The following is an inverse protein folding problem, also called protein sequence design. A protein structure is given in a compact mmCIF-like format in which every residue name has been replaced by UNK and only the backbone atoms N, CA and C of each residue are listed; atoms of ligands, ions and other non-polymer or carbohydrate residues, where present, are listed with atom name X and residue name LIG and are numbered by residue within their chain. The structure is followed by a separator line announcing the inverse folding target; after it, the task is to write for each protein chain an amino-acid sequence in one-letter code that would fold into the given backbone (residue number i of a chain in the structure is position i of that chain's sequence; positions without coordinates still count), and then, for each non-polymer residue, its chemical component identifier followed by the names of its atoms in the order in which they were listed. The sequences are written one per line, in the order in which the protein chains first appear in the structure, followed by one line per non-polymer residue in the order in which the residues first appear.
data_IF_737290028152
#
_entry.id   IF_737290028152
#
_cell.length_a   1.000
_cell.length_b   1.000
_cell.length_c   1.000
_cell.angle_alpha   90.00
_cell.angle_beta   90.00
_cell.angle_gamma   90.00
#
_symmetry.space_group_name_H-M   'P 1'
#
loop_
_entity.id
_entity.type
_entity.pdbx_description
1 polymer ?
#
# COMPACT_ATOMS: atom_id res chain seq x y z
N UNK A 1 -15.93 -28.00 22.73
CA UNK A 1 -14.58 -27.89 22.30
C UNK A 1 -15.31 -26.82 21.28
N UNK A 2 -14.66 -25.56 21.16
CA UNK A 2 -12.84 -25.50 20.60
C UNK A 2 -12.38 -24.06 21.54
N UNK A 3 -11.66 -24.43 22.51
CA UNK A 3 -10.92 -23.49 22.91
C UNK A 3 -10.05 -22.93 22.01
N UNK A 4 -10.53 -21.56 20.83
CA UNK A 4 -9.17 -20.99 20.10
C UNK A 4 -8.41 -20.14 21.05
N UNK A 5 -7.53 -20.58 21.67
CA UNK A 5 -6.72 -19.46 22.49
C UNK A 5 -6.24 -18.47 21.67
N UNK A 6 -6.29 -17.53 21.33
CA UNK A 6 -6.11 -16.23 20.91
C UNK A 6 -4.73 -15.88 21.83
N UNK A 7 -4.15 -16.58 20.83
CA UNK A 7 -2.48 -16.34 21.27
C UNK A 7 -1.90 -14.94 20.96
N UNK A 8 -2.73 -13.82 21.98
CA UNK A 8 -2.10 -12.23 21.37
C UNK A 8 -0.80 -11.90 21.87
N UNK A 9 -0.24 -11.76 20.60
CA UNK A 9 0.73 -11.19 20.59
C UNK A 9 1.57 -10.75 21.63
N UNK A 10 2.63 -11.40 22.20
CA UNK A 10 3.76 -10.50 23.25
C UNK A 10 4.45 -9.48 22.69
N UNK A 11 3.64 -7.69 22.38
CA UNK A 11 4.12 -6.57 22.11
C UNK A 11 4.21 -6.09 23.65
N UNK A 12 5.38 -5.88 24.44
CA UNK A 12 5.41 -5.38 25.46
C UNK A 12 5.46 -3.89 25.21
N UNK A 13 4.38 -2.99 25.18
CA UNK A 13 4.51 -1.57 25.43
C UNK A 13 2.85 -1.83 26.74
N UNK A 14 2.92 -0.97 27.80
CA UNK A 14 2.48 -0.73 28.70
C UNK A 14 1.07 0.03 28.61
N UNK A 15 0.15 -0.85 28.28
CA UNK A 15 -1.60 0.00 29.34
C UNK A 15 -2.34 -1.49 28.19
N UNK A 16 -3.31 -1.77 29.60
CA UNK A 16 -4.03 -3.06 29.04
C UNK A 16 -5.38 -2.54 28.27
N UNK A 17 -5.13 -2.44 27.04
CA UNK A 17 -6.23 -2.20 26.25
C UNK A 17 -7.35 -2.79 26.54
N UNK A 18 -8.21 -2.65 26.97
CA UNK A 18 -9.79 -3.55 27.12
C UNK A 18 -10.56 -3.38 26.14
N UNK A 19 -10.83 -5.21 25.42
CA UNK A 19 -11.73 -5.74 24.66
C UNK A 19 -13.08 -4.57 24.92
N UNK A 20 -13.55 -4.73 26.17
CA UNK A 20 -14.76 -3.97 25.73
C UNK A 20 -15.21 -2.16 25.78
N UNK A 21 -13.89 -2.09 25.73
CA UNK A 21 -13.72 -0.34 25.28
C UNK A 21 -13.47 -0.03 23.45
N UNK A 22 -13.21 -1.14 23.41
CA UNK A 22 -12.97 -1.48 22.03
C UNK A 22 -14.38 -1.30 21.03
N UNK A 23 -14.96 -2.53 21.78
CA UNK A 23 -16.18 -2.30 21.00
C UNK A 23 -17.63 -1.34 20.75
N UNK A 24 -17.09 -0.23 22.41
CA UNK A 24 -17.66 0.76 22.60
C UNK A 24 -17.70 2.09 21.48
N UNK A 25 -16.55 1.83 21.13
CA UNK A 25 -15.86 3.26 20.53
C UNK A 25 -15.74 2.83 18.57
N UNK A 26 -15.25 1.72 18.76
CA UNK A 26 -14.69 1.11 16.90
C UNK A 26 -15.48 0.16 16.60
N UNK A 27 -16.17 -0.41 17.58
CA UNK A 27 -17.22 -1.78 16.91
C UNK A 27 -16.21 -2.51 15.76
N UNK A 28 -14.53 -2.71 16.28
CA UNK A 28 -13.71 -3.62 15.84
C UNK A 28 -13.66 -4.90 16.76
N UNK A 29 -12.84 -5.96 16.05
CA UNK A 29 -12.72 -7.18 17.04
C UNK A 29 -11.41 -6.56 17.48
N UNK A 30 -10.79 -6.96 18.48
CA UNK A 30 -9.54 -6.49 18.88
C UNK A 30 -8.15 -7.37 18.46
N UNK A 31 -8.79 -8.68 17.65
CA UNK A 31 -7.39 -8.93 16.63
C UNK A 31 -7.08 -7.75 15.82
N UNK A 32 -7.93 -7.36 15.04
CA UNK A 32 -8.08 -6.17 14.04
C UNK A 32 -7.03 -4.99 14.44
N UNK A 33 -7.61 -4.42 15.88
CA UNK A 33 -6.67 -3.27 16.32
C UNK A 33 -5.35 -3.57 16.89
N UNK A 34 -5.18 -4.97 17.13
CA UNK A 34 -3.77 -5.16 17.51
C UNK A 34 -3.16 -5.84 16.48
N UNK A 35 -3.67 -5.81 15.39
CA UNK A 35 -3.04 -5.89 13.88
C UNK A 35 -2.61 -4.40 13.03
N UNK A 36 -3.61 -3.25 13.22
CA UNK A 36 -3.49 -1.89 13.01
C UNK A 36 -2.25 -1.63 13.66
N UNK A 37 -2.13 -1.68 15.33
CA UNK A 37 -1.77 -1.37 15.83
C UNK A 37 0.08 -1.85 15.82
N UNK A 38 0.09 -3.40 15.50
CA UNK A 38 1.29 -3.73 15.19
C UNK A 38 1.89 -3.35 13.67
N UNK A 39 1.09 -3.08 12.79
CA UNK A 39 1.38 -2.41 11.17
C UNK A 39 1.22 -0.86 10.96
N UNK A 40 1.33 -0.22 12.70
CA UNK A 40 1.43 1.32 12.64
C UNK A 40 2.35 1.98 11.88
N UNK A 41 3.56 1.63 11.93
CA UNK A 41 4.90 2.39 11.27
C UNK A 41 4.69 2.01 9.82
N UNK A 42 4.30 0.64 9.44
CA UNK A 42 4.28 0.85 7.99
C UNK A 42 3.12 1.84 6.87
N UNK A 43 1.99 1.83 7.89
CA UNK A 43 0.46 2.72 7.90
C UNK A 43 0.99 4.04 7.39
N UNK A 44 1.57 4.65 8.25
CA UNK A 44 2.34 6.12 8.32
C UNK A 44 2.94 6.29 7.51
N UNK A 45 4.50 5.30 7.16
CA UNK A 45 5.60 5.41 5.90
C UNK A 45 4.83 5.65 4.94
N UNK A 46 3.71 4.60 4.90
CA UNK A 46 3.12 4.73 3.59
C UNK A 46 1.56 5.55 3.02
N UNK A 47 1.85 6.08 4.26
CA UNK A 47 0.93 7.37 4.02
C UNK A 47 2.05 8.88 3.76
N UNK A 48 3.46 8.69 3.97
CA UNK A 48 4.16 9.49 3.89
C UNK A 48 4.74 9.55 2.89
N UNK A 49 5.00 8.13 1.81
CA UNK A 49 5.62 8.04 0.68
C UNK A 49 4.40 8.62 -0.18
N UNK A 50 3.36 9.04 0.18
CA UNK A 50 2.45 9.51 -0.73
C UNK A 50 1.12 8.29 -1.13
N UNK A 51 1.02 7.53 -0.56
CA UNK A 51 -0.34 6.39 -0.49
C UNK A 51 -1.41 7.84 -0.55
N UNK A 52 -2.57 7.48 -1.20
CA UNK A 52 -3.88 8.11 -0.82
C UNK A 52 -4.39 7.31 0.56
N UNK A 53 -5.15 8.42 1.65
CA UNK A 53 -5.62 8.19 2.67
C UNK A 53 -7.04 7.32 1.99
N UNK A 54 -7.29 6.95 1.17
CA UNK A 54 -8.57 6.25 0.58
C UNK A 54 -8.09 4.66 0.27
N UNK A 55 -6.91 4.49 0.03
CA UNK A 55 -5.92 3.37 0.06
C UNK A 55 -6.97 2.36 1.39
N UNK A 56 -7.13 0.94 1.01
CA UNK A 56 -7.16 0.13 1.69
C UNK A 56 -6.34 -1.16 1.70
N UNK A 57 -5.64 -1.28 0.89
CA UNK A 57 -4.48 -2.37 0.79
C UNK A 57 -3.35 -1.49 0.41
N UNK A 58 -2.18 -1.73 1.02
CA UNK A 58 -0.85 -1.51 0.42
C UNK A 58 -0.06 -2.68 -0.61
N UNK A 59 -1.08 -2.93 -1.39
CA UNK A 59 -0.45 -3.90 -2.08
C UNK A 59 0.71 -3.23 -3.74
N UNK A 60 1.56 -3.99 -3.76
CA UNK A 60 2.08 -3.71 -4.73
C UNK A 60 1.71 -4.15 -6.25
N UNK A 61 2.19 -3.91 -6.96
CA UNK A 61 1.40 -4.16 -8.70
C UNK A 61 2.20 -5.57 -8.94
N UNK A 62 1.71 -6.34 -9.87
CA UNK A 62 2.62 -7.34 -10.06
C UNK A 62 3.88 -7.17 -11.06
N UNK A 63 4.18 -5.91 -11.94
CA UNK A 63 5.33 -5.43 -11.95
C UNK A 63 5.76 -4.32 -11.89
N UNK A 64 6.14 -4.06 -10.29
CA UNK A 64 6.77 -2.65 -9.42
C UNK A 64 7.55 -1.92 -10.61
N UNK A 65 9.06 -2.49 -11.62
CA UNK A 65 9.80 -2.03 -11.72
C UNK A 65 9.02 -1.32 -13.09
N UNK A 66 8.27 -2.01 -14.19
CA UNK A 66 7.61 -1.21 -14.99
C UNK A 66 6.61 -0.26 -14.45
N UNK A 67 5.72 -0.29 -13.38
CA UNK A 67 4.96 0.12 -13.05
C UNK A 67 5.52 1.94 -12.57
N UNK A 68 6.40 1.62 -12.14
CA UNK A 68 7.55 2.72 -11.45
C UNK A 68 7.79 3.66 -12.77
N UNK A 69 8.18 2.66 -13.55
CA UNK A 69 8.91 3.76 -15.18
C UNK A 69 7.84 4.25 -15.44
N UNK A 70 6.47 3.60 -15.83
CA UNK A 70 5.64 4.26 -16.76
C UNK A 70 5.11 5.86 -15.77
N UNK A 71 4.92 5.65 -14.75
CA UNK A 71 4.53 6.53 -13.42
C UNK A 71 5.19 8.02 -13.80
N UNK A 72 6.83 7.56 -13.58
CA UNK A 72 7.94 8.63 -13.97
C UNK A 72 7.91 9.15 -15.31
N UNK A 73 7.37 8.54 -16.21
CA UNK A 73 7.44 8.87 -17.99
C UNK A 73 6.04 9.71 -17.86
N UNK A 74 5.28 9.23 -16.72
CA UNK A 74 3.66 9.90 -16.88
C UNK A 74 3.76 11.13 -16.18
N UNK A 75 4.53 11.42 -15.17
CA UNK A 75 4.96 12.66 -14.89
C UNK A 75 5.76 13.57 -15.51
N UNK A 76 6.59 13.25 -16.37
CA UNK A 76 7.35 14.16 -17.19
C UNK A 76 6.38 14.77 -18.43
N UNK A 77 5.66 13.60 -18.84
CA UNK A 77 4.56 14.30 -19.99
C UNK A 77 3.70 15.53 -19.43
N UNK A 78 3.25 15.02 -18.22
CA UNK A 78 2.26 15.78 -17.40
C UNK A 78 2.54 17.18 -17.39
N UNK A 79 4.15 17.03 -16.96
CA UNK A 79 4.94 18.56 -16.65
C UNK A 79 5.09 19.35 -18.06
N UNK A 80 4.92 18.51 -18.90
CA UNK A 80 4.53 19.22 -20.67
C UNK A 80 2.97 19.80 -21.19
N UNK A 81 2.26 19.32 -20.31
CA UNK A 81 0.61 19.46 -20.38
C UNK A 81 -0.05 18.78 -21.41
N UNK A 82 0.81 17.50 -21.97
CA UNK A 82 0.46 16.94 -23.24
C UNK A 82 -1.12 15.86 -22.72
N UNK A 83 -2.31 16.19 -23.59
CA UNK A 83 -3.09 15.16 -23.19
C UNK A 83 -2.97 13.72 -23.82
N UNK A 84 -3.07 12.88 -22.17
CA UNK A 84 -2.64 11.45 -22.63
C UNK A 84 -4.14 10.51 -22.15
N UNK A 85 -4.22 9.90 -23.73
CA UNK A 85 -5.30 8.96 -23.65
C UNK A 85 -5.06 7.45 -23.07
N UNK A 86 -5.94 7.41 -22.81
CA UNK A 86 -6.01 5.48 -21.64
C UNK A 86 -5.07 4.72 -22.63
N UNK A 87 -5.24 4.92 -24.01
CA UNK A 87 -4.92 3.77 -25.04
C UNK A 87 -3.14 4.20 -25.36
N UNK A 88 -3.19 5.05 -24.93
CA UNK A 88 -1.52 5.38 -25.02
C UNK A 88 -0.59 5.02 -23.63
N UNK A 89 -1.58 4.85 -22.51
CA UNK A 89 -0.51 4.56 -21.65
C UNK A 89 -0.37 3.18 -21.74
N UNK A 90 -1.27 2.08 -22.13
CA UNK A 90 -1.12 0.83 -22.54
C UNK A 90 0.41 0.72 -23.60
N UNK A 91 0.18 1.42 -24.74
CA UNK A 91 1.80 1.67 -25.56
C UNK A 91 2.67 1.93 -24.92
N UNK A 92 2.64 2.71 -23.93
CA UNK A 92 3.77 3.47 -23.29
C UNK A 92 4.34 1.83 -22.30
N UNK A 93 3.37 1.36 -21.93
CA UNK A 93 3.96 -0.02 -20.94
C UNK A 93 4.97 -0.72 -21.81
N UNK A 94 4.12 -0.94 -23.01
CA UNK A 94 4.80 -2.05 -23.97
C UNK A 94 6.36 -1.10 -24.48
N UNK A 95 6.10 -0.06 -25.20
CA UNK A 95 7.44 0.79 -25.25
C UNK A 95 8.50 0.83 -24.34
N UNK A 96 7.98 1.15 -23.29
CA UNK A 96 8.97 1.13 -21.94
C UNK A 96 10.08 -0.13 -21.66
N UNK A 97 9.01 -1.00 -21.59
CA UNK A 97 9.52 -2.73 -21.58
C UNK A 97 10.65 -3.05 -22.60
N UNK A 98 10.41 -2.27 -23.95
CA UNK A 98 11.69 -2.69 -25.29
C UNK A 98 12.66 -1.80 -24.71
N UNK A 99 12.35 -0.63 -24.53
CA UNK A 99 13.63 0.34 -24.55
C UNK A 99 14.73 0.37 -23.50
N UNK A 100 14.23 -0.87 -22.69
CA UNK A 100 15.09 -1.31 -21.47
C UNK A 100 16.26 -2.23 -22.31
N UNK A 101 15.59 -2.93 -22.77
CA UNK A 101 15.80 -3.79 -23.20
C UNK A 101 17.15 -3.87 -24.05
N UNK A 102 16.80 -2.45 -25.06
CA UNK A 102 18.00 -1.82 -25.65
C UNK A 102 19.37 -1.07 -24.66
N UNK A 103 19.30 -0.80 -23.90
CA UNK A 103 19.98 -0.16 -23.05
C UNK A 103 20.80 -0.90 -22.07
N UNK A 104 20.66 -2.25 -22.39
CA UNK A 104 21.37 -3.64 -21.11
C UNK A 104 21.96 -4.58 -21.91
N UNK A 105 22.24 -4.20 -23.39
CA UNK A 105 23.37 -4.96 -24.23
C UNK A 105 23.83 -4.52 -25.19
#
# INVERSE_FOLDING_TARGET
MNSRAFTCCSVSTSSKFNLSLNEARFKMPLTTVCRILKEKESVIEAFESGSQAKRIRLKTGKHEQIEEAVVTWLKQIRSQNIPISGDLLKVSDFIVSYQRFIVES
#
